data_IF_553230432547
#
_entry.id   IF_553230432547
#
_cell.length_a   1.000
_cell.length_b   1.000
_cell.length_c   1.000
_cell.angle_alpha   90.00
_cell.angle_beta   90.00
_cell.angle_gamma   90.00
#
_symmetry.space_group_name_H-M   'P 1'
#
loop_
_entity.id
_entity.type
_entity.pdbx_description
1 polymer ?
#
# COMPACT_ATOMS: atom_id res chain seq x y z
N UNK A 1 -12.96 -3.85 13.23
CA UNK A 1 -12.81 -4.48 11.30
C UNK A 1 -14.28 -4.50 10.57
N UNK A 2 -15.01 -3.74 9.76
CA UNK A 2 -16.11 -3.72 8.90
C UNK A 2 -15.86 -4.47 8.05
N UNK A 3 -17.32 -5.45 7.86
CA UNK A 3 -17.06 -6.69 7.01
C UNK A 3 -16.78 -5.47 5.62
N UNK A 4 -15.57 -6.42 4.23
CA UNK A 4 -15.97 -5.24 3.46
C UNK A 4 -17.46 -5.32 2.86
N UNK A 5 -18.19 -4.26 2.37
CA UNK A 5 -19.25 -4.19 1.83
C UNK A 5 -19.52 -5.18 0.79
N UNK A 6 -18.49 -5.43 0.50
CA UNK A 6 -19.35 -6.96 -1.05
C UNK A 6 -18.85 -8.33 -0.97
N UNK A 7 -18.26 -8.82 0.20
CA UNK A 7 -17.88 -9.72 0.59
C UNK A 7 -19.01 -10.76 0.54
N UNK A 8 -20.18 -10.80 0.51
CA UNK A 8 -20.92 -11.21 0.24
C UNK A 8 -21.73 -11.76 -1.16
N UNK A 9 -21.08 -11.03 -2.32
CA UNK A 9 -21.30 -10.75 -3.53
C UNK A 9 -21.04 -11.88 -4.10
N UNK A 10 -19.68 -13.02 -3.91
CA UNK A 10 -19.87 -13.85 -4.71
C UNK A 10 -21.11 -14.92 -4.11
N UNK A 11 -21.21 -15.24 -2.66
CA UNK A 11 -21.89 -15.98 -2.50
C UNK A 11 -23.03 -15.45 -2.92
N UNK A 12 -23.67 -14.50 -3.01
CA UNK A 12 -24.95 -14.45 -3.65
C UNK A 12 -25.12 -14.23 -4.76
N UNK A 13 -23.78 -14.61 -5.92
CA UNK A 13 -23.51 -14.75 -7.01
C UNK A 13 -23.93 -16.04 -7.63
N UNK A 14 -23.31 -16.87 -6.29
CA UNK A 14 -23.08 -18.36 -6.75
C UNK A 14 -25.06 -18.98 -6.35
N UNK A 15 -25.50 -18.17 -5.03
CA UNK A 15 -26.52 -18.99 -4.75
C UNK A 15 -28.03 -18.23 -6.13
N UNK A 16 -27.42 -17.13 -6.41
CA UNK A 16 -28.23 -17.27 -8.00
C UNK A 16 -28.62 -17.81 -8.86
N UNK A 17 -27.10 -18.05 -9.15
CA UNK A 17 -26.40 -19.24 -10.38
C UNK A 17 -27.35 -20.59 -9.89
N UNK A 18 -26.61 -21.17 -8.70
CA UNK A 18 -27.75 -21.93 -7.91
C UNK A 18 -29.38 -22.21 -8.54
N UNK A 19 -30.01 -21.19 -8.20
CA UNK A 19 -31.30 -20.66 -8.40
C UNK A 19 -31.95 -20.98 -9.46
N UNK A 20 -31.29 -20.86 -10.51
CA UNK A 20 -31.58 -20.43 -12.16
C UNK A 20 -31.76 -19.07 -12.62
N UNK A 21 -31.25 -18.51 -11.67
CA UNK A 21 -31.72 -16.86 -11.28
C UNK A 21 -30.32 -16.18 -11.96
N UNK A 22 -29.96 -16.33 -13.43
CA UNK A 22 -28.92 -15.62 -13.59
C UNK A 22 -28.76 -14.28 -13.94
N UNK A 23 -29.75 -13.83 -14.53
CA UNK A 23 -29.90 -12.58 -14.65
C UNK A 23 -29.67 -11.20 -13.62
N UNK A 24 -30.36 -12.14 -12.00
CA UNK A 24 -30.06 -10.97 -11.27
C UNK A 24 -28.60 -11.18 -10.45
N UNK A 25 -27.87 -12.48 -10.57
CA UNK A 25 -26.75 -12.36 -10.55
C UNK A 25 -25.95 -11.83 -11.65
N UNK A 26 -25.64 -11.53 -12.76
CA UNK A 26 -25.06 -10.53 -13.83
C UNK A 26 -25.10 -9.20 -13.28
N UNK A 27 -26.88 -8.81 -12.71
CA UNK A 27 -27.00 -7.38 -12.75
C UNK A 27 -26.07 -6.83 -11.48
N UNK A 28 -25.78 -7.84 -10.53
CA UNK A 28 -24.96 -7.11 -9.30
C UNK A 28 -23.48 -7.64 -9.74
N UNK A 29 -22.69 -8.33 -10.35
CA UNK A 29 -21.74 -8.03 -11.13
C UNK A 29 -21.64 -6.72 -11.86
N UNK A 30 -23.01 -6.35 -12.44
CA UNK A 30 -22.50 -5.11 -13.45
C UNK A 30 -22.54 -3.93 -12.58
N UNK A 31 -22.97 -4.46 -11.42
CA UNK A 31 -22.60 -2.80 -10.77
C UNK A 31 -21.51 -3.15 -10.29
N UNK A 32 -21.25 -3.80 -9.36
CA UNK A 32 -20.07 -4.40 -9.03
C UNK A 32 -18.68 -3.94 -9.82
N UNK A 33 -18.67 -4.27 -11.20
CA UNK A 33 -17.31 -4.31 -12.21
C UNK A 33 -17.29 -2.77 -12.27
N UNK A 34 -18.19 -1.71 -12.23
CA UNK A 34 -17.73 -0.06 -11.95
C UNK A 34 -17.16 0.33 -10.46
N UNK A 35 -16.64 -0.63 -9.50
CA UNK A 35 -16.19 -0.35 -8.53
C UNK A 35 -14.82 -0.81 -8.04
N UNK A 36 -13.74 -0.25 -8.38
CA UNK A 36 -12.29 -0.12 -7.86
C UNK A 36 -12.08 -1.06 -6.61
N UNK A 37 -12.13 -2.10 -6.63
CA UNK A 37 -12.29 -2.91 -5.38
C UNK A 37 -11.92 -4.53 -5.98
N UNK A 38 -11.85 -5.39 -5.24
CA UNK A 38 -11.01 -6.72 -5.35
C UNK A 38 -12.18 -7.56 -5.91
N UNK A 39 -13.47 -7.40 -5.60
CA UNK A 39 -14.84 -7.83 -5.72
C UNK A 39 -15.43 -6.96 -7.26
N UNK A 40 -14.86 -5.85 -7.32
CA UNK A 40 -15.11 -5.28 -8.72
C UNK A 40 -14.46 -5.78 -10.40
N UNK A 41 -13.00 -6.13 -9.96
CA UNK A 41 -11.76 -6.58 -10.72
C UNK A 41 -12.59 -8.04 -10.46
N UNK A 42 -13.11 -8.67 -9.81
CA UNK A 42 -13.56 -9.99 -10.14
C UNK A 42 -14.81 -9.91 -11.13
N UNK A 43 -15.71 -8.79 -10.96
CA UNK A 43 -16.94 -8.74 -11.43
C UNK A 43 -16.74 -8.53 -12.71
N UNK A 44 -15.75 -7.73 -13.09
CA UNK A 44 -15.14 -7.13 -14.72
C UNK A 44 -14.53 -8.50 -14.92
N UNK A 45 -13.50 -8.92 -14.61
CA UNK A 45 -13.20 -10.53 -14.93
C UNK A 45 -14.36 -11.75 -16.19
N UNK A 46 -15.12 -12.08 -14.64
CA UNK A 46 -16.25 -12.42 -14.96
C UNK A 46 -16.93 -12.19 -16.09
N UNK A 47 -17.47 -10.95 -16.11
CA UNK A 47 -18.25 -10.50 -17.29
C UNK A 47 -17.71 -10.40 -18.22
N UNK A 48 -16.55 -10.63 -18.60
CA UNK A 48 -14.99 -9.91 -19.88
C UNK A 48 -15.08 -9.01 -20.02
N UNK A 49 -15.10 -7.42 -19.07
CA UNK A 49 -14.79 -6.53 -19.44
C UNK A 49 -13.92 -5.68 -18.84
N UNK A 50 -13.64 -4.25 -19.40
CA UNK A 50 -12.78 -3.49 -18.90
C UNK A 50 -12.38 -3.41 -17.76
N UNK A 51 -11.49 -3.36 -16.24
CA UNK A 51 -11.54 -2.78 -15.05
C UNK A 51 -12.19 -1.11 -15.14
N UNK A 52 -12.99 -0.95 -14.49
CA UNK A 52 -12.87 0.70 -14.07
C UNK A 52 -11.93 0.98 -13.04
N UNK A 53 -11.02 1.26 -13.77
CA UNK A 53 -9.91 2.09 -13.33
C UNK A 53 -9.80 3.85 -12.69
N UNK A 54 -11.33 4.64 -12.71
CA UNK A 54 -11.12 5.80 -12.52
C UNK A 54 -10.65 6.81 -11.73
N UNK A 55 -9.68 7.09 -12.16
CA UNK A 55 -8.70 8.28 -11.97
C UNK A 55 -8.63 9.36 -11.91
N UNK A 56 -8.96 10.02 -10.90
CA UNK A 56 -8.81 11.70 -10.63
C UNK A 56 -8.31 12.22 -9.75
N UNK A 57 -7.13 12.40 -9.79
CA UNK A 57 -6.17 13.31 -9.50
C UNK A 57 -6.45 14.41 -8.57
N UNK A 58 -5.91 14.66 -7.27
CA UNK A 58 -6.15 15.68 -6.34
C UNK A 58 -5.24 16.83 -6.70
N UNK A 59 -5.82 17.81 -7.02
CA UNK A 59 -5.34 18.99 -7.67
C UNK A 59 -5.28 20.26 -6.12
N UNK A 60 -3.82 20.28 -5.61
CA UNK A 60 -3.29 21.46 -4.97
C UNK A 60 -3.82 22.47 -5.07
N UNK A 61 -4.15 23.30 -5.28
CA UNK A 61 -3.88 24.63 -5.08
C UNK A 61 -3.42 25.54 -4.38
N UNK A 62 -1.99 26.00 -4.38
CA UNK A 62 -0.69 26.96 -4.40
C UNK A 62 -2.03 27.84 -2.92
N UNK A 63 -3.43 28.43 -2.85
CA UNK A 63 -3.55 28.93 -2.03
C UNK A 63 -3.96 28.09 -0.70
N UNK A 64 -4.11 27.21 -0.91
CA UNK A 64 -4.56 26.15 -0.14
C UNK A 64 -3.30 25.56 0.74
N UNK A 65 -2.67 25.24 0.11
CA UNK A 65 -1.52 24.68 0.10
C UNK A 65 -0.72 25.98 1.19
N UNK A 66 -0.59 27.10 0.73
CA UNK A 66 0.02 27.69 2.01
C UNK A 66 -0.75 28.33 3.05
N UNK A 67 -2.30 28.17 2.89
CA UNK A 67 -2.92 28.38 3.90
C UNK A 67 -2.64 27.45 5.05
N UNK A 68 -2.59 25.86 4.73
CA UNK A 68 -2.28 24.91 5.65
C UNK A 68 -0.86 25.00 6.18
N UNK A 69 -0.09 25.25 5.63
CA UNK A 69 1.38 25.20 6.01
C UNK A 69 2.24 26.79 7.08
N UNK A 70 0.84 27.68 6.64
CA UNK A 70 0.66 28.65 7.96
C UNK A 70 0.26 28.40 9.15
N UNK A 71 -0.33 27.02 9.64
CA UNK A 71 -1.25 26.82 10.42
C UNK A 71 -0.15 26.18 11.57
N UNK A 72 -0.09 26.93 12.64
CA UNK A 72 0.64 26.33 13.98
C UNK A 72 1.35 25.03 13.59
N UNK A 73 0.76 23.81 13.72
CA UNK A 73 1.12 22.66 13.53
C UNK A 73 1.78 22.13 12.12
N UNK A 74 1.37 22.61 11.29
CA UNK A 74 2.79 22.68 9.89
C UNK A 74 4.10 23.24 9.95
N UNK A 75 4.22 24.46 10.98
CA UNK A 75 4.94 25.28 11.03
C UNK A 75 6.20 24.26 12.07
N UNK A 76 5.35 24.06 13.02
CA UNK A 76 6.30 22.85 14.19
C UNK A 76 6.72 21.29 12.96
N UNK A 77 5.99 20.91 11.97
CA UNK A 77 6.67 20.24 11.21
C UNK A 77 7.20 20.53 10.33
N UNK A 78 7.14 21.82 9.88
CA UNK A 78 8.47 22.53 8.92
C UNK A 78 9.78 22.74 9.73
N UNK A 79 9.40 23.16 10.74
CA UNK A 79 11.17 23.37 12.12
C UNK A 79 11.44 21.69 11.93
N UNK A 80 10.94 20.65 11.97
CA UNK A 80 11.55 19.35 12.63
C UNK A 80 12.11 18.64 10.85
N UNK A 81 11.70 19.06 10.37
CA UNK A 81 12.11 19.06 8.80
C UNK A 81 13.45 19.67 8.16
N UNK A 82 13.45 21.37 8.75
CA UNK A 82 14.61 21.98 8.37
C UNK A 82 15.33 21.72 9.70
N UNK A 83 15.33 21.02 11.02
CA UNK A 83 16.50 20.35 11.45
C UNK A 83 16.84 18.72 10.94
N UNK A 84 15.75 18.49 9.54
CA UNK A 84 15.84 17.05 9.24
C UNK A 84 15.75 15.55 10.65
N UNK A 85 14.94 16.30 11.18
CA UNK A 85 14.17 15.49 12.06
C UNK A 85 13.06 14.63 11.40
N UNK A 86 13.26 13.71 10.32
CA UNK A 86 11.80 13.63 9.74
C UNK A 86 10.99 12.57 10.26
N UNK A 87 11.61 11.75 11.17
CA UNK A 87 10.86 11.03 12.13
C UNK A 87 10.15 11.61 13.14
N UNK A 88 10.04 12.99 13.96
CA UNK A 88 9.72 13.54 14.83
C UNK A 88 8.70 14.09 14.18
N UNK A 89 8.95 14.74 12.83
CA UNK A 89 7.83 15.78 11.92
C UNK A 89 7.20 14.65 11.21
N UNK A 90 6.97 13.44 11.38
CA UNK A 90 6.25 12.36 10.16
C UNK A 90 5.22 11.78 11.89
N UNK A 91 5.71 11.60 12.84
CA UNK A 91 4.86 11.73 14.32
C UNK A 91 4.16 12.79 14.46
N UNK A 92 4.35 14.01 14.46
CA UNK A 92 3.89 15.08 14.47
C UNK A 92 2.69 15.50 13.81
N UNK A 93 3.14 14.58 12.17
CA UNK A 93 2.19 14.90 11.33
C UNK A 93 0.36 14.35 11.63
N UNK A 94 0.40 13.43 12.68
CA UNK A 94 -1.12 12.97 13.07
C UNK A 94 -1.81 14.10 14.16
N UNK A 95 -1.02 14.85 14.94
CA UNK A 95 -1.61 15.93 15.19
C UNK A 95 -2.29 17.23 14.31
N UNK A 96 -1.02 17.13 13.17
CA UNK A 96 -1.49 18.37 12.32
C UNK A 96 -3.00 18.17 11.91
N UNK A 97 -2.83 16.89 11.37
CA UNK A 97 -4.00 16.66 10.28
C UNK A 97 -5.17 15.30 11.50
N UNK A 98 -5.54 15.88 12.63
CA UNK A 98 -5.84 15.70 13.44
C UNK A 98 -7.62 15.99 13.10
N UNK A 99 -8.09 17.47 13.11
CA UNK A 99 -8.87 17.94 13.03
C UNK A 99 -9.28 18.83 11.71
N UNK A 100 -8.34 18.10 10.74
CA UNK A 100 -8.38 18.66 9.23
C UNK A 100 -10.31 17.65 8.77
N UNK A 101 -10.40 18.23 7.62
CA UNK A 101 -11.96 17.88 7.09
C UNK A 101 -11.69 18.39 5.73
N UNK A 102 -12.30 17.47 4.67
CA UNK A 102 -13.22 17.81 3.19
C UNK A 102 -11.71 18.33 2.79
N UNK A 103 -11.78 18.72 2.24
CA UNK A 103 -10.47 19.83 0.99
C UNK A 103 -9.01 19.83 1.88
N UNK A 104 -9.67 20.05 2.59
CA UNK A 104 -7.90 20.22 3.87
C UNK A 104 -7.63 19.47 4.15
N UNK A 105 -7.93 18.09 4.29
CA UNK A 105 -7.45 16.46 4.38
C UNK A 105 -6.92 16.24 2.99
N UNK A 106 -7.50 16.34 1.61
CA UNK A 106 -6.96 15.72 0.32
C UNK A 106 -5.87 17.24 0.17
N UNK A 107 -5.43 18.22 0.21
CA UNK A 107 -4.53 19.10 0.34
C UNK A 107 -3.14 18.44 1.69
N UNK A 108 -3.60 18.44 2.65
CA UNK A 108 -2.51 17.82 3.51
C UNK A 108 -1.94 16.33 3.46
N UNK A 109 -2.72 15.71 2.44
CA UNK A 109 -2.40 14.25 1.61
C UNK A 109 -1.33 14.73 0.64
N UNK A 110 -1.82 15.40 -0.76
CA UNK A 110 -0.69 15.94 -1.43
C UNK A 110 0.46 16.45 -0.78
N UNK A 111 0.41 17.23 0.26
CA UNK A 111 1.89 18.04 0.96
C UNK A 111 2.87 16.91 0.95
N UNK A 112 1.90 15.94 1.88
CA UNK A 112 2.61 14.72 2.61
C UNK A 112 3.31 13.71 1.31
N UNK A 113 2.12 13.86 0.03
CA UNK A 113 3.41 12.90 -1.49
C UNK A 113 4.45 14.23 -2.04
N UNK A 114 4.00 15.41 -1.96
CA UNK A 114 5.43 16.28 -2.71
C UNK A 114 6.64 15.97 -1.73
N UNK A 115 6.17 15.57 -0.26
CA UNK A 115 7.78 15.38 0.42
C UNK A 115 7.88 13.67 0.38
N UNK A 116 7.12 13.51 -0.12
CA UNK A 116 7.85 11.37 -0.33
C UNK A 116 7.57 11.09 1.15
N UNK A 117 6.19 11.41 1.94
CA UNK A 117 5.96 10.72 2.79
C UNK A 117 4.74 9.81 2.63
N UNK A 118 4.95 8.83 1.85
CA UNK A 118 3.73 8.01 1.19
C UNK A 118 2.96 7.24 2.15
N UNK A 119 3.80 7.02 3.45
CA UNK A 119 2.43 6.48 4.22
C UNK A 119 1.57 7.43 4.87
N UNK A 120 1.88 8.72 5.58
CA UNK A 120 1.14 10.31 5.28
C UNK A 120 0.27 10.14 4.56
N UNK A 121 1.04 10.34 3.60
CA UNK A 121 -0.08 10.73 2.31
C UNK A 121 -1.10 9.66 1.94
N UNK A 122 -1.25 8.38 1.87
CA UNK A 122 -1.60 7.33 2.09
C UNK A 122 -3.07 7.21 2.93
N UNK A 123 -2.23 7.16 4.46
CA UNK A 123 -3.41 7.35 5.37
C UNK A 123 -4.40 8.49 5.89
N UNK A 124 -4.07 9.32 5.39
CA UNK A 124 -4.63 10.62 5.34
C UNK A 124 -5.51 10.59 4.38
N UNK A 125 -5.00 10.79 3.02
CA UNK A 125 -6.17 10.33 1.74
C UNK A 125 -7.55 9.62 2.44
N UNK A 126 -7.13 8.13 2.56
CA UNK A 126 -7.86 7.57 2.98
C UNK A 126 -8.83 7.72 4.39
N UNK A 127 -8.35 8.67 5.15
CA UNK A 127 -9.25 9.50 6.21
C UNK A 127 -10.43 10.28 5.69
N UNK A 128 -10.12 11.44 4.32
CA UNK A 128 -10.62 11.99 3.68
C UNK A 128 -11.13 11.21 2.40
N UNK A 129 -11.68 9.75 2.56
CA UNK A 129 -12.35 8.55 1.77
C UNK A 129 -12.35 9.14 0.40
N UNK A 130 -11.07 9.59 0.15
CA UNK A 130 -11.21 9.70 -1.12
C UNK A 130 -10.03 8.53 -2.32
N UNK A 131 -10.56 8.00 -2.93
CA UNK A 131 -10.37 6.86 -3.44
C UNK A 131 -9.09 7.07 -4.78
N UNK A 132 -9.87 8.07 -5.39
CA UNK A 132 -9.45 8.23 -7.08
C UNK A 132 -8.11 8.94 -7.85
N UNK A 133 -7.52 9.30 -6.50
CA UNK A 133 -5.72 9.89 -6.57
C UNK A 133 -5.44 8.47 -6.73
N UNK A 134 -5.25 7.80 -8.20
CA UNK A 134 -3.92 6.64 -8.36
C UNK A 134 -3.01 6.83 -7.94
N UNK A 135 -1.97 7.98 -8.18
CA UNK A 135 -0.62 7.93 -8.07
C UNK A 135 -0.49 8.18 -6.47
N UNK A 136 -0.96 8.61 -5.53
CA UNK A 136 -1.25 9.39 -4.56
C UNK A 136 -0.88 7.85 -3.79
N UNK A 137 -2.22 7.27 -3.73
CA UNK A 137 -2.39 5.98 -3.57
C UNK A 137 -1.34 4.43 -3.66
N UNK A 138 -0.69 4.62 -4.91
CA UNK A 138 0.06 3.73 -5.37
C UNK A 138 1.39 4.24 -5.74
N UNK A 139 2.04 4.70 -5.37
CA UNK A 139 3.33 5.29 -5.11
C UNK A 139 4.17 4.35 -5.81
N UNK A 140 5.06 5.19 -7.13
CA UNK A 140 6.09 4.13 -8.00
C UNK A 140 7.36 4.86 -7.48
N UNK A 141 7.95 4.04 -6.23
CA UNK A 141 9.49 4.29 -5.36
C UNK A 141 10.20 3.00 -6.09
N UNK A 142 11.35 3.04 -5.97
CA UNK A 142 12.38 2.31 -6.17
C UNK A 142 11.91 1.32 -6.91
N UNK A 143 12.01 1.67 -8.56
CA UNK A 143 11.68 1.04 -9.27
C UNK A 143 12.44 0.06 -9.71
N UNK A 144 13.52 0.31 -10.70
CA UNK A 144 14.86 -0.03 -10.75
C UNK A 144 15.19 -1.55 -9.52
N UNK A 145 14.94 -1.31 -8.23
CA UNK A 145 15.55 -2.34 -7.03
C UNK A 145 14.04 -3.14 -7.41
N UNK A 146 12.93 -2.85 -7.43
CA UNK A 146 11.86 -3.42 -7.63
C UNK A 146 11.81 -4.81 -8.63
N UNK A 147 12.40 -3.96 -9.65
CA UNK A 147 12.42 -4.84 -11.35
C UNK A 147 13.21 -5.58 -11.31
N UNK A 148 14.23 -5.32 -10.60
CA UNK A 148 15.53 -6.47 -10.93
C UNK A 148 15.45 -7.44 -9.72
N UNK A 149 14.82 -6.84 -8.65
CA UNK A 149 14.99 -7.91 -7.61
C UNK A 149 13.20 -8.77 -8.12
N UNK A 150 12.44 -8.36 -8.54
CA UNK A 150 11.44 -9.23 -9.03
C UNK A 150 11.86 -9.83 -10.43
N UNK A 151 12.87 -10.00 -11.14
CA UNK A 151 13.15 -10.53 -12.61
C UNK A 151 14.29 -11.38 -12.32
N UNK A 152 15.00 -11.61 -11.16
CA UNK A 152 15.95 -12.51 -10.70
C UNK A 152 15.00 -13.50 -9.62
N UNK A 153 13.93 -13.60 -8.82
CA UNK A 153 13.56 -14.04 -8.54
C UNK A 153 12.00 -14.76 -9.27
N UNK A 154 12.02 -14.04 -10.70
CA UNK A 154 10.91 -14.38 -11.72
C UNK A 154 9.10 -14.30 -11.08
N UNK A 155 9.36 -13.02 -10.12
CA UNK A 155 8.03 -12.50 -9.82
C UNK A 155 7.46 -11.61 -10.58
N UNK A 156 6.00 -11.06 -10.93
CA UNK A 156 5.56 -9.95 -11.04
C UNK A 156 5.83 -8.69 -10.61
N UNK A 157 6.68 -7.96 -10.96
CA UNK A 157 6.70 -6.16 -10.42
C UNK A 157 5.55 -5.84 -9.47
N UNK A 158 4.48 -5.82 -10.16
CA UNK A 158 3.19 -5.56 -9.19
C UNK A 158 2.89 -6.41 -8.56
N UNK A 159 3.33 -7.96 -8.41
CA UNK A 159 3.08 -8.21 -6.68
C UNK A 159 3.93 -7.71 -5.67
N UNK A 160 5.43 -7.67 -6.25
CA UNK A 160 5.98 -6.71 -5.26
C UNK A 160 5.58 -5.57 -4.44
N UNK A 161 5.36 -4.64 -5.65
CA UNK A 161 4.72 -3.28 -5.26
C UNK A 161 3.50 -3.41 -4.45
N UNK A 162 2.24 -4.07 -4.33
CA UNK A 162 1.61 -4.68 -3.96
C UNK A 162 1.60 -4.81 -2.62
N UNK A 163 2.75 -6.19 -2.14
CA UNK A 163 2.90 -6.54 -1.32
C UNK A 163 3.73 -5.25 -0.24
N UNK A 164 4.50 -4.08 -0.38
CA UNK A 164 5.50 -3.20 -0.03
C UNK A 164 4.04 -2.16 0.28
N UNK A 165 3.23 -1.78 -1.15
CA UNK A 165 2.14 -1.14 -0.33
C UNK A 165 1.00 -1.29 0.56
N UNK A 166 1.40 -3.12 0.79
CA UNK A 166 0.18 -3.15 2.28
C UNK A 166 0.81 -3.52 3.33
N UNK A 167 2.09 -4.13 3.03
CA UNK A 167 3.20 -4.07 4.80
C UNK A 167 3.85 -3.07 5.19
N UNK A 168 3.68 -1.95 3.91
CA UNK A 168 4.44 -0.51 4.62
C UNK A 168 3.92 0.69 4.17
N UNK A 169 3.11 0.19 3.47
CA UNK A 169 2.72 1.90 2.75
C UNK A 169 4.07 2.55 2.21
N UNK A 170 5.23 2.21 1.55
CA UNK A 170 6.38 2.40 1.39
C UNK A 170 7.41 3.50 1.95
N UNK A 171 7.20 3.03 3.80
CA UNK A 171 8.14 4.03 4.69
C UNK A 171 8.86 2.99 5.20
N UNK A 172 10.47 3.30 4.74
CA UNK A 172 11.46 2.40 4.47
C UNK A 172 11.90 2.26 6.01
N UNK A 173 11.70 3.11 6.68
CA UNK A 173 11.83 2.83 8.35
C UNK A 173 10.73 2.15 9.38
N UNK A 174 9.81 1.62 8.51
CA UNK A 174 8.72 0.85 8.84
C UNK A 174 9.16 0.06 10.25
N UNK A 175 8.51 -0.28 11.29
CA UNK A 175 8.12 -0.84 12.23
C UNK A 175 7.33 -1.52 13.18
N UNK A 176 6.64 -2.44 12.60
CA UNK A 176 5.70 -3.30 13.57
C UNK A 176 5.82 -3.30 15.14
N UNK A 177 4.53 -3.42 15.57
CA UNK A 177 4.79 -4.14 17.26
C UNK A 177 5.60 -5.51 17.17
N UNK A 178 5.36 -6.27 16.20
CA UNK A 178 6.65 -7.81 16.63
C UNK A 178 7.31 -7.85 16.49
N UNK A 179 8.13 -6.46 15.53
CA UNK A 179 9.15 -6.32 15.32
C UNK A 179 9.58 -6.44 13.69
N UNK A 180 8.67 -6.34 12.88
CA UNK A 180 8.79 -6.42 11.53
C UNK A 180 9.30 -5.07 10.96
N UNK A 181 10.53 -5.44 9.86
CA UNK A 181 11.14 -3.74 9.92
C UNK A 181 11.47 -3.74 8.03
N UNK A 182 11.22 -2.59 7.60
CA UNK A 182 11.07 -1.89 6.54
C UNK A 182 10.18 -1.81 5.45
N UNK A 183 10.36 -1.72 4.11
CA UNK A 183 9.65 -1.89 3.48
C UNK A 183 8.74 -3.25 2.90
N UNK A 184 9.02 -4.31 3.08
CA UNK A 184 7.89 -5.67 3.25
C UNK A 184 8.05 -6.70 4.71
N UNK A 185 8.10 -5.77 5.51
CA UNK A 185 8.19 -5.62 6.85
C UNK A 185 8.84 -7.67 7.29
N UNK A 186 9.86 -7.67 7.34
CA UNK A 186 10.63 -8.52 7.61
C UNK A 186 11.10 -8.54 8.84
N UNK A 187 10.80 -10.13 9.22
CA UNK A 187 10.59 -10.24 10.41
C UNK A 187 12.67 -10.37 10.63
N UNK A 188 13.46 -9.89 12.16
CA UNK A 188 14.46 -10.17 12.28
C UNK A 188 15.52 -11.79 12.20
N UNK A 189 14.63 -12.39 12.34
CA UNK A 189 15.19 -13.73 12.49
C UNK A 189 14.91 -14.53 11.28
N UNK A 190 14.04 -13.72 10.22
CA UNK A 190 13.74 -14.01 8.81
C UNK A 190 14.72 -13.64 8.43
N UNK A 191 15.25 -12.67 8.41
CA UNK A 191 15.98 -11.95 7.67
C UNK A 191 17.17 -12.51 7.95
N UNK A 192 17.54 -13.05 9.18
CA UNK A 192 19.61 -13.71 9.16
C UNK A 192 19.09 -14.96 8.91
N UNK A 193 18.38 -15.82 8.69
CA UNK A 193 17.98 -16.98 8.03
C UNK A 193 18.79 -16.30 6.11
N UNK A 194 17.59 -15.96 5.62
CA UNK A 194 18.12 -15.43 4.55
C UNK A 194 19.35 -14.91 4.30
N UNK A 195 19.72 -14.24 5.07
CA UNK A 195 21.26 -13.49 5.08
C UNK A 195 22.06 -14.94 4.66
N UNK A 196 22.02 -16.06 5.48
CA UNK A 196 22.82 -17.03 5.59
C UNK A 196 22.77 -17.70 4.24
N UNK A 197 21.56 -18.08 3.74
CA UNK A 197 20.81 -19.02 2.61
C UNK A 197 22.00 -18.26 1.32
N UNK A 198 21.64 -17.31 1.44
CA UNK A 198 22.46 -16.36 0.20
C UNK A 198 23.80 -15.88 0.21
N UNK A 199 24.18 -16.21 1.84
CA UNK A 199 25.83 -15.90 1.81
C UNK A 199 25.93 -14.45 2.14
N UNK A 200 25.14 -13.43 2.46
CA UNK A 200 24.89 -12.24 2.78
C UNK A 200 25.62 -11.74 3.66
N UNK A 201 26.29 -10.67 4.50
CA UNK A 201 26.87 -10.11 5.13
C UNK A 201 25.82 -9.91 6.28
N UNK A 202 25.27 -10.13 7.26
CA UNK A 202 24.59 -9.91 8.20
C UNK A 202 25.32 -9.30 9.91
N UNK A 203 25.38 -8.10 9.76
CA UNK A 203 26.00 -7.30 11.07
C UNK A 203 24.74 -7.13 12.13
N UNK A 204 24.03 -6.67 11.83
CA UNK A 204 22.90 -6.01 13.03
C UNK A 204 21.34 -6.26 12.15
N UNK A 205 20.50 -6.23 12.90
CA UNK A 205 18.26 -5.97 12.55
C UNK A 205 18.48 -5.10 11.82
N UNK A 206 19.30 -4.16 11.95
CA UNK A 206 19.13 -2.60 11.16
C UNK A 206 19.29 -2.62 10.03
N UNK A 207 20.29 -3.36 9.10
CA UNK A 207 20.16 -4.09 7.75
C UNK A 207 18.84 -3.89 6.95
N UNK A 208 18.05 -4.13 7.54
CA UNK A 208 16.91 -4.32 7.24
C UNK A 208 15.43 -3.03 6.88
N UNK A 209 16.40 -2.34 7.37
CA UNK A 209 15.84 -0.31 7.28
C UNK A 209 16.51 -0.48 5.96
N UNK A 210 17.40 -0.84 5.07
CA UNK A 210 17.84 -0.58 3.71
C UNK A 210 17.05 -1.01 2.81
N UNK A 211 16.54 -0.26 2.25
CA UNK A 211 15.81 0.19 1.02
C UNK A 211 16.05 -1.35 -0.16
N UNK A 212 17.29 -1.40 -0.13
CA UNK A 212 17.80 -2.57 -1.05
C UNK A 212 18.19 -3.42 -0.53
N UNK A 213 18.56 -3.72 0.65
CA UNK A 213 18.69 -4.95 1.11
C UNK A 213 17.14 -5.74 1.70
N UNK A 214 16.26 -4.75 1.75
CA UNK A 214 14.67 -5.57 1.90
C UNK A 214 14.35 -5.95 0.98
N UNK A 215 14.41 -5.01 0.18
CA UNK A 215 13.75 -5.39 -1.05
C UNK A 215 14.63 -6.49 -1.82
N UNK A 216 15.77 -7.22 -1.63
CA UNK A 216 16.33 -8.20 -2.11
C UNK A 216 16.04 -9.26 -1.32
N UNK A 217 15.78 -9.31 -0.04
CA UNK A 217 15.26 -10.28 1.33
C UNK A 217 13.61 -10.53 1.40
N UNK A 218 12.93 -9.26 1.07
CA UNK A 218 11.49 -9.93 1.27
C UNK A 218 11.55 -10.22 -0.41
N UNK A 219 12.14 -9.96 -1.57
CA UNK A 219 11.42 -10.72 -2.84
C UNK A 219 11.71 -11.83 -2.56
N UNK A 220 13.11 -12.45 -2.53
CA UNK A 220 13.74 -14.22 -2.01
C UNK A 220 12.75 -14.83 -1.31
N UNK A 221 12.95 -14.48 0.14
CA UNK A 221 11.14 -14.64 0.78
C UNK A 221 9.82 -14.84 0.72
N UNK A 222 9.70 -14.49 -0.49
CA UNK A 222 8.94 -14.03 -1.31
C UNK A 222 8.39 -15.36 -1.95
N UNK A 223 9.31 -15.40 -3.08
CA UNK A 223 9.43 -16.81 -3.72
C UNK A 223 9.18 -18.09 -2.90
N UNK A 224 10.42 -17.93 -2.34
CA UNK A 224 10.17 -19.38 -1.23
C UNK A 224 8.78 -19.55 -0.81
N UNK A 225 8.28 -18.48 -0.11
CA UNK A 225 6.91 -19.13 0.01
C UNK A 225 6.09 -19.32 -0.96
N UNK A 226 6.04 -18.53 -2.19
CA UNK A 226 5.29 -19.40 -3.18
C UNK A 226 5.40 -20.66 -3.45
N UNK A 227 6.71 -20.97 -3.64
CA UNK A 227 7.50 -22.54 -3.86
C UNK A 227 6.63 -23.37 -3.19
N UNK A 228 6.81 -22.90 -1.72
CA UNK A 228 6.12 -23.61 -0.42
C UNK A 228 4.53 -24.26 -0.56
N UNK A 229 3.93 -22.85 -0.79
CA UNK A 229 2.38 -23.02 -1.03
C UNK A 229 1.81 -23.58 -2.55
N UNK A 230 2.64 -24.08 -3.60
CA UNK A 230 2.05 -24.15 -4.74
C UNK A 230 1.60 -23.14 -5.46
N UNK A 231 2.27 -21.96 -5.18
CA UNK A 231 2.00 -20.69 -6.24
C UNK A 231 0.65 -19.91 -5.66
N UNK A 232 0.31 -20.29 -4.45
CA UNK A 232 -1.30 -19.55 -3.76
C UNK A 232 -0.48 -18.34 -3.21
N UNK A 233 -0.37 -16.95 -4.42
CA UNK A 233 -0.38 -15.54 -3.70
C UNK A 233 -0.42 -15.53 -2.22
N UNK A 234 -2.27 -15.37 -1.89
CA UNK A 234 -2.46 -15.29 -1.03
C UNK A 234 -1.98 -15.57 0.40
N UNK A 235 -1.50 -17.16 0.42
CA UNK A 235 -1.07 -18.02 1.61
C UNK A 235 0.38 -17.51 1.36
N UNK A 236 0.93 -17.06 0.54
CA UNK A 236 2.41 -17.20 0.73
C UNK A 236 2.67 -15.35 1.39
N UNK A 237 1.93 -15.06 1.15
CA UNK A 237 2.07 -13.43 1.97
C UNK A 237 2.04 -13.88 2.83
N UNK A 238 1.11 -14.29 3.86
CA UNK A 238 0.65 -14.47 4.90
C UNK A 238 2.49 -15.32 5.97
N UNK A 239 2.84 -15.72 5.24
CA UNK A 239 4.41 -16.39 5.65
C UNK A 239 5.89 -14.98 5.94
N UNK A 240 5.28 -13.77 5.57
CA UNK A 240 6.47 -12.56 5.44
C UNK A 240 6.51 -12.40 6.99
#
# INVERSE_FOLDING_TARGET
MKKPRNAGAIGKLKLFLQNGQRDKGLAIFKQLAKERSYYGFMAADYLQQDYALVNKPIILEEKNKLRLLLQEDFLIISEFRALKLDKEAQQFWWQAVRNLKGNDLLAAAKIAQQWKWHKQAILTVARAKYWDDVALRFPIEYEQGIQENASKQQLDTAIIYGLIRRESMFDETAGSPVGAMGLMQIMPKTGRQIAREINYPWRSKSILLQPSVNLKFGAYYYRQMLDKFDGHFALARYGL
#
